data_IF_664209103927
#
_entry.id   IF_664209103927
#
_cell.length_a   1.000
_cell.length_b   1.000
_cell.length_c   1.000
_cell.angle_alpha   90.00
_cell.angle_beta   90.00
_cell.angle_gamma   90.00
#
_symmetry.space_group_name_H-M   'P 1'
#
loop_
_entity.id
_entity.type
_entity.pdbx_description
1 polymer ?
#
# COMPACT_ATOMS: atom_id res chain seq x y z
N UNK A 1 32.67 29.61 -35.84
CA UNK A 1 32.52 29.12 -34.98
C UNK A 1 32.38 29.82 -33.63
N UNK A 2 31.31 30.20 -32.88
CA UNK A 2 31.40 31.27 -31.98
C UNK A 2 32.31 30.55 -30.83
N UNK A 3 33.20 31.91 -30.13
CA UNK A 3 34.02 31.48 -29.57
C UNK A 3 33.90 30.94 -27.92
N UNK A 4 34.04 30.21 -27.25
CA UNK A 4 33.60 29.11 -26.06
C UNK A 4 33.80 30.40 -24.71
N UNK A 5 34.31 31.10 -25.47
CA UNK A 5 33.62 32.53 -24.11
C UNK A 5 32.33 33.03 -23.80
N UNK A 6 31.42 32.12 -24.55
CA UNK A 6 30.16 32.87 -24.47
C UNK A 6 29.16 32.23 -23.62
N UNK A 7 29.85 30.92 -23.09
CA UNK A 7 29.12 30.07 -22.06
C UNK A 7 29.23 30.92 -20.87
N UNK A 8 28.03 30.69 -20.45
CA UNK A 8 28.06 31.36 -18.66
C UNK A 8 28.51 30.43 -18.33
N UNK A 9 29.23 31.19 -16.92
CA UNK A 9 30.27 30.60 -16.41
C UNK A 9 29.99 29.90 -15.02
N UNK A 10 28.53 30.02 -14.33
CA UNK A 10 27.57 29.21 -13.98
C UNK A 10 27.11 27.86 -14.24
N UNK A 11 26.84 27.85 -15.42
CA UNK A 11 26.67 26.32 -16.30
C UNK A 11 27.62 25.70 -16.28
N UNK A 12 29.42 26.23 -16.40
CA UNK A 12 30.52 25.23 -16.37
C UNK A 12 30.55 24.98 -14.88
N UNK A 13 30.33 25.37 -14.03
CA UNK A 13 30.25 24.98 -12.51
C UNK A 13 29.89 24.08 -12.37
N UNK A 14 27.93 24.04 -12.61
CA UNK A 14 27.11 23.38 -12.12
C UNK A 14 27.08 21.81 -12.66
N UNK A 15 27.49 22.08 -13.99
CA UNK A 15 27.30 20.70 -14.92
C UNK A 15 28.73 20.18 -14.98
N UNK A 16 29.93 20.23 -15.47
CA UNK A 16 30.80 19.75 -15.46
C UNK A 16 32.00 19.76 -14.12
N UNK A 17 32.01 20.27 -13.30
CA UNK A 17 32.77 20.21 -12.18
C UNK A 17 32.61 19.17 -11.21
N UNK A 18 31.49 18.03 -11.27
CA UNK A 18 31.30 16.91 -10.69
C UNK A 18 31.95 15.77 -11.37
N UNK A 19 32.37 15.87 -12.60
CA UNK A 19 32.51 14.57 -13.68
C UNK A 19 34.58 14.92 -13.66
N UNK A 20 35.20 15.48 -13.32
CA UNK A 20 36.06 15.98 -13.72
C UNK A 20 37.74 16.87 -12.96
N UNK A 21 38.48 16.19 -12.51
CA UNK A 21 39.35 17.34 -12.27
C UNK A 21 40.41 17.94 -13.72
N UNK A 22 40.20 18.48 -14.38
CA UNK A 22 41.05 18.71 -15.51
C UNK A 22 40.50 19.16 -16.65
N UNK A 23 40.08 20.52 -16.48
CA UNK A 23 39.27 21.00 -17.82
C UNK A 23 40.02 20.83 -19.16
N UNK A 24 41.34 20.69 -19.23
CA UNK A 24 42.34 20.64 -20.09
C UNK A 24 41.99 19.72 -21.22
N UNK A 25 41.34 18.29 -20.80
CA UNK A 25 41.23 17.63 -21.37
C UNK A 25 39.48 17.36 -21.96
N UNK A 26 39.01 18.08 -21.54
CA UNK A 26 38.20 18.53 -22.24
C UNK A 26 37.65 18.80 -23.21
N UNK A 27 38.27 20.02 -23.16
CA UNK A 27 38.46 20.66 -24.68
C UNK A 27 39.09 19.85 -25.88
N UNK A 28 39.76 19.05 -25.95
CA UNK A 28 40.38 17.34 -27.23
C UNK A 28 39.18 16.26 -27.33
N UNK A 29 38.47 16.38 -26.41
CA UNK A 29 37.11 15.60 -26.74
C UNK A 29 36.24 15.78 -27.70
N UNK A 30 35.87 17.31 -27.18
CA UNK A 30 34.58 17.96 -28.11
C UNK A 30 34.93 18.36 -29.54
N UNK A 31 36.13 17.90 -30.26
CA UNK A 31 36.22 18.51 -31.27
C UNK A 31 35.72 17.31 -32.11
N UNK A 32 35.33 16.00 -31.63
CA UNK A 32 34.77 14.96 -32.60
C UNK A 32 33.15 15.66 -32.68
N UNK A 33 32.59 15.30 -33.95
CA UNK A 33 31.11 15.62 -34.04
C UNK A 33 30.26 14.79 -33.43
N UNK A 34 30.70 13.29 -33.02
CA UNK A 34 30.50 12.60 -32.21
C UNK A 34 29.88 12.66 -30.99
N UNK A 35 31.24 13.63 -30.00
CA UNK A 35 31.00 14.15 -28.98
C UNK A 35 30.37 15.16 -28.77
N UNK A 36 30.74 15.74 -29.52
CA UNK A 36 29.35 16.95 -29.85
C UNK A 36 28.01 16.56 -29.79
N UNK A 37 27.79 15.24 -30.53
CA UNK A 37 26.39 14.49 -30.49
C UNK A 37 25.97 14.71 -28.84
N UNK A 38 26.96 13.37 -28.55
CA UNK A 38 26.81 12.99 -27.42
C UNK A 38 26.61 14.01 -26.15
N UNK A 39 27.49 14.86 -26.14
CA UNK A 39 26.91 16.20 -25.02
C UNK A 39 25.81 16.92 -25.26
N UNK A 40 25.20 17.39 -26.68
CA UNK A 40 24.22 17.87 -26.73
C UNK A 40 22.84 16.68 -26.55
N UNK A 41 23.24 15.40 -26.60
CA UNK A 41 22.05 14.46 -25.92
C UNK A 41 22.36 14.64 -24.28
N UNK A 42 23.27 14.73 -23.84
CA UNK A 42 23.60 14.37 -22.45
C UNK A 42 22.69 16.04 -21.54
N UNK A 43 23.43 16.61 -22.34
CA UNK A 43 22.38 18.42 -21.84
C UNK A 43 20.88 18.14 -22.13
N UNK A 44 20.48 17.89 -23.03
CA UNK A 44 18.79 17.46 -23.04
C UNK A 44 18.49 16.57 -22.52
N UNK A 45 18.58 15.58 -21.60
CA UNK A 45 18.20 14.62 -21.33
C UNK A 45 18.48 15.38 -19.50
N UNK A 46 19.35 16.03 -19.06
CA UNK A 46 19.83 17.15 -17.88
C UNK A 46 18.65 17.98 -17.90
N UNK A 47 18.28 18.64 -19.05
CA UNK A 47 17.54 19.94 -19.05
C UNK A 47 16.08 18.83 -18.88
N UNK A 48 15.80 17.92 -19.40
CA UNK A 48 14.65 17.11 -18.97
C UNK A 48 14.46 16.77 -17.36
N UNK A 49 15.92 16.03 -17.02
CA UNK A 49 15.93 15.75 -15.35
C UNK A 49 15.77 16.92 -14.84
N UNK A 50 16.23 18.03 -14.65
CA UNK A 50 15.69 19.29 -13.61
C UNK A 50 14.32 19.89 -13.90
N UNK A 51 13.96 19.67 -15.23
CA UNK A 51 12.35 19.87 -15.64
C UNK A 51 11.43 19.01 -14.22
N UNK A 52 11.48 17.51 -14.56
CA UNK A 52 11.01 16.64 -13.59
C UNK A 52 11.48 17.26 -12.41
N UNK A 53 12.91 17.18 -11.66
CA UNK A 53 13.02 17.66 -10.75
C UNK A 53 12.46 18.91 -9.82
N UNK A 54 12.00 19.40 -11.02
CA UNK A 54 11.67 20.90 -10.31
C UNK A 54 10.28 20.87 -10.11
N UNK A 55 9.41 20.11 -10.99
CA UNK A 55 7.56 20.14 -11.43
C UNK A 55 6.93 18.86 -10.45
N UNK A 56 7.96 17.42 -9.98
CA UNK A 56 8.18 16.29 -9.05
C UNK A 56 7.43 16.95 -7.48
N UNK A 57 8.34 17.83 -7.31
CA UNK A 57 7.50 18.15 -5.36
C UNK A 57 6.43 19.10 -5.55
N UNK A 58 6.16 19.90 -6.73
CA UNK A 58 4.66 20.29 -6.78
C UNK A 58 4.06 19.17 -6.86
N UNK A 59 4.07 18.50 -8.02
CA UNK A 59 2.95 17.11 -7.85
C UNK A 59 2.93 16.54 -7.03
N UNK A 60 4.26 15.93 -6.30
CA UNK A 60 3.94 15.28 -4.67
C UNK A 60 3.62 16.19 -3.77
N UNK A 61 3.56 17.38 -3.37
CA UNK A 61 2.68 18.24 -2.57
C UNK A 61 1.36 17.87 -2.83
N UNK A 62 0.54 17.64 -4.26
CA UNK A 62 -0.96 17.79 -4.64
C UNK A 62 -1.37 15.98 -4.13
N UNK A 63 -0.05 15.29 -4.44
CA UNK A 63 -0.47 13.72 -4.49
C UNK A 63 -0.88 13.67 -2.90
N UNK A 64 0.23 13.97 -1.92
CA UNK A 64 -0.04 13.84 -0.63
C UNK A 64 -1.19 14.21 0.20
N UNK A 65 -1.43 15.51 -0.70
CA UNK A 65 -2.79 16.55 0.19
C UNK A 65 -3.98 15.55 -0.39
N UNK A 66 -4.27 14.96 -1.90
CA UNK A 66 -5.18 13.98 -2.24
C UNK A 66 -5.16 12.75 -0.97
N UNK A 67 -4.05 12.44 -0.46
CA UNK A 67 -3.74 10.93 -0.03
C UNK A 67 -4.48 10.92 1.39
N UNK A 68 -3.94 12.21 2.08
CA UNK A 68 -4.44 12.73 3.22
C UNK A 68 -5.76 13.35 3.58
N UNK A 69 -6.18 13.85 2.46
CA UNK A 69 -8.00 14.36 2.62
C UNK A 69 -8.88 13.69 2.64
N UNK A 70 -9.16 13.23 4.48
CA UNK A 70 -9.94 12.02 4.58
C UNK A 70 -11.31 13.38 5.16
N UNK A 71 -10.93 14.50 5.39
CA UNK A 71 -11.62 15.92 5.35
C UNK A 71 -11.64 17.13 4.99
N UNK A 72 -10.79 16.94 3.63
CA UNK A 72 -10.77 18.58 2.50
C UNK A 72 -11.89 18.62 2.39
N UNK A 73 -12.15 19.86 2.05
CA UNK A 73 -13.51 20.25 1.06
C UNK A 73 -12.85 20.14 -0.24
N UNK A 74 -14.59 19.80 -1.01
CA UNK A 74 -14.27 19.01 -2.08
C UNK A 74 -13.81 19.89 -3.19
N UNK A 75 -13.87 20.92 -2.90
CA UNK A 75 -13.10 22.36 -4.33
C UNK A 75 -11.58 22.32 -3.81
N UNK A 76 -11.22 22.05 -2.98
CA UNK A 76 -9.32 21.95 -2.72
C UNK A 76 -8.53 20.45 -3.35
N UNK A 77 -9.74 19.46 -3.14
CA UNK A 77 -9.10 18.38 -3.69
C UNK A 77 -9.45 18.04 -5.04
N UNK A 78 -10.77 19.14 -5.91
CA UNK A 78 -11.10 19.18 -7.28
C UNK A 78 -9.61 19.99 -8.02
N UNK A 79 -9.49 20.97 -7.05
CA UNK A 79 -7.86 21.79 -7.46
C UNK A 79 -6.94 21.01 -7.78
N UNK A 80 -6.19 19.99 -6.75
CA UNK A 80 -5.26 19.45 -6.45
C UNK A 80 -5.51 18.12 -7.87
N UNK A 81 -6.97 17.83 -8.18
CA UNK A 81 -6.98 17.07 -9.10
C UNK A 81 -6.50 17.77 -10.55
N UNK A 82 -6.90 18.59 -10.88
CA UNK A 82 -6.82 19.72 -11.90
C UNK A 82 -5.20 19.91 -12.17
N UNK A 83 -4.54 20.57 -11.41
CA UNK A 83 -3.09 20.21 -11.10
C UNK A 83 -2.78 18.83 -11.68
N UNK A 84 -2.74 18.06 -11.13
CA UNK A 84 -2.05 16.30 -11.58
C UNK A 84 -2.79 16.15 -13.34
N UNK A 85 -3.87 16.79 -14.04
CA UNK A 85 -4.59 16.52 -15.14
C UNK A 85 -3.58 17.22 -15.91
N UNK A 86 -3.21 18.22 -15.44
CA UNK A 86 -2.47 19.65 -16.45
C UNK A 86 -0.94 18.40 -16.21
N UNK A 87 -0.48 18.70 -15.22
CA UNK A 87 1.28 18.34 -15.22
C UNK A 87 1.59 16.40 -16.05
N UNK A 88 0.36 15.82 -15.81
CA UNK A 88 0.55 14.57 -16.12
C UNK A 88 0.91 14.03 -17.60
N UNK A 89 0.75 14.39 -18.77
CA UNK A 89 1.14 14.65 -19.67
C UNK A 89 3.05 14.89 -20.39
N UNK A 90 3.17 15.92 -19.05
CA UNK A 90 4.40 16.23 -19.17
C UNK A 90 4.68 15.45 -18.71
N UNK A 91 4.95 14.74 -17.72
CA UNK A 91 5.39 13.57 -16.99
C UNK A 91 5.81 12.36 -17.37
N UNK A 92 4.11 12.04 -18.56
CA UNK A 92 4.51 10.84 -19.41
C UNK A 92 5.50 10.72 -20.31
N UNK A 93 5.82 12.20 -20.31
CA UNK A 93 7.09 12.74 -21.80
C UNK A 93 8.48 11.79 -20.75
N UNK A 94 8.52 12.20 -19.58
CA UNK A 94 10.14 11.56 -19.28
C UNK A 94 9.57 10.73 -18.03
N UNK A 95 8.86 9.75 -18.53
CA UNK A 95 8.30 8.75 -17.40
C UNK A 95 9.86 7.28 -16.95
N UNK A 96 10.93 7.61 -18.32
CA UNK A 96 11.72 6.80 -17.82
C UNK A 96 12.72 7.41 -16.06
N UNK A 97 12.08 8.94 -16.28
CA UNK A 97 13.05 9.57 -15.05
C UNK A 97 12.36 9.82 -13.81
N UNK A 98 10.98 9.31 -14.22
CA UNK A 98 10.30 9.08 -12.56
C UNK A 98 10.66 8.14 -11.80
N UNK A 99 11.20 8.64 -10.42
CA UNK A 99 11.68 6.93 -9.52
C UNK A 99 10.14 5.96 -9.25
N UNK A 100 10.27 4.87 -8.69
CA UNK A 100 10.01 3.61 -8.99
C UNK A 100 8.70 4.45 -7.64
N UNK A 101 8.89 4.53 -6.97
CA UNK A 101 8.00 5.28 -5.51
C UNK A 101 6.84 6.17 -6.00
N UNK A 102 7.31 7.52 -7.11
CA UNK A 102 6.40 8.22 -7.19
C UNK A 102 5.61 7.67 -8.41
N UNK A 103 5.88 7.06 -9.31
CA UNK A 103 5.28 5.71 -10.23
C UNK A 103 3.83 4.91 -9.39
N UNK A 104 4.11 4.30 -7.97
CA UNK A 104 3.30 3.92 -7.21
C UNK A 104 2.34 4.77 -6.55
N UNK A 105 3.28 5.90 -6.31
CA UNK A 105 2.30 6.78 -5.81
C UNK A 105 0.94 7.28 -6.65
N UNK A 106 1.14 7.70 -7.52
CA UNK A 106 0.44 7.77 -8.62
C UNK A 106 -0.53 6.45 -9.04
N UNK A 107 -0.34 5.36 -9.08
CA UNK A 107 -0.99 4.44 -9.09
C UNK A 107 -2.30 4.23 -7.98
N UNK A 108 -1.91 4.58 -7.11
CA UNK A 108 -3.08 4.83 -5.69
C UNK A 108 -3.74 6.00 -6.15
N UNK A 109 -3.55 7.09 -7.07
CA UNK A 109 -4.75 8.38 -7.03
C UNK A 109 -5.71 8.07 -8.00
N UNK A 110 -5.05 7.43 -9.27
CA UNK A 110 -5.03 6.86 -10.24
C UNK A 110 -6.22 6.04 -9.84
N UNK A 111 -6.34 5.43 -8.97
CA UNK A 111 -7.24 4.34 -8.40
C UNK A 111 -9.12 5.08 -7.91
N UNK A 112 -9.05 5.93 -7.86
CA UNK A 112 -9.94 6.94 -7.89
C UNK A 112 -10.41 7.61 -9.23
N UNK A 113 -9.82 7.30 -10.29
CA UNK A 113 -10.13 8.10 -11.26
C UNK A 113 -10.59 7.44 -12.88
N UNK A 114 -9.73 5.69 -12.71
CA UNK A 114 -9.42 4.98 -13.44
C UNK A 114 -8.58 3.78 -13.38
N UNK A 115 -9.44 2.73 -13.16
CA UNK A 115 -9.25 1.31 -13.18
C UNK A 115 -7.40 1.35 -14.16
N UNK A 116 -8.01 1.59 -15.29
CA UNK A 116 -7.02 1.40 -16.64
C UNK A 116 -5.69 2.39 -16.23
N UNK A 117 -5.68 3.48 -16.04
CA UNK A 117 -4.48 4.23 -15.50
C UNK A 117 -3.77 3.82 -14.07
N UNK A 118 -4.70 3.25 -13.22
CA UNK A 118 -3.79 2.94 -11.73
C UNK A 118 -3.15 1.83 -12.27
N UNK A 119 -3.91 0.44 -13.16
CA UNK A 119 -2.72 -0.31 -13.45
C UNK A 119 -1.66 -0.25 -14.53
N UNK A 120 -1.58 1.07 -15.06
CA UNK A 120 -0.58 1.38 -16.05
C UNK A 120 0.41 2.00 -15.08
N UNK A 121 0.11 2.82 -14.40
CA UNK A 121 1.01 3.23 -13.15
C UNK A 121 2.25 2.54 -12.14
N UNK A 122 1.37 1.14 -12.04
CA UNK A 122 1.87 -0.01 -11.02
C UNK A 122 2.24 -0.72 -12.09
N UNK A 123 2.36 -0.85 -13.51
CA UNK A 123 3.28 -1.68 -14.39
C UNK A 123 4.57 -0.87 -14.20
N UNK A 124 4.31 0.43 -14.58
CA UNK A 124 5.69 1.08 -14.39
C UNK A 124 6.37 1.10 -13.16
N UNK A 125 5.82 1.55 -12.03
CA UNK A 125 6.24 1.49 -10.56
C UNK A 125 6.90 -0.44 -10.54
N UNK A 126 6.52 -0.90 -11.13
CA UNK A 126 6.42 -2.79 -11.05
C UNK A 126 8.14 -3.06 -11.38
N UNK A 127 8.21 -1.97 -12.92
CA UNK A 127 9.36 -2.54 -14.28
C UNK A 127 10.04 -1.85 -13.20
N UNK A 128 10.47 -0.83 -12.76
CA UNK A 128 11.18 0.28 -11.79
C UNK A 128 11.84 -0.95 -10.44
N UNK A 129 10.84 -1.61 -10.03
CA UNK A 129 11.71 -2.79 -8.76
C UNK A 129 10.53 -2.19 -7.58
N UNK A 130 9.56 -1.64 -8.52
CA UNK A 130 8.95 -1.19 -6.58
C UNK A 130 7.95 -1.97 -6.08
N UNK A 131 8.42 -2.97 -4.39
CA UNK A 131 7.84 -4.07 -4.32
C UNK A 131 6.63 -4.36 -4.30
N UNK A 132 5.70 -3.00 -3.72
CA UNK A 132 4.42 -2.72 -3.48
C UNK A 132 3.78 -3.04 -4.80
N UNK A 133 3.92 -2.37 -5.81
CA UNK A 133 3.42 -2.26 -6.97
C UNK A 133 3.41 -3.90 -7.73
N UNK A 134 4.70 -4.21 -7.96
CA UNK A 134 4.77 -5.94 -8.60
C UNK A 134 3.92 -6.68 -7.16
N UNK A 135 3.51 -6.53 -6.12
CA UNK A 135 2.49 -7.23 -5.28
C UNK A 135 1.20 -6.89 -5.55
N UNK A 136 0.58 -5.65 -6.12
CA UNK A 136 -0.48 -5.30 -6.37
C UNK A 136 -0.75 -5.53 -8.18
N UNK A 137 0.21 -5.47 -9.01
CA UNK A 137 0.20 -6.18 -10.33
C UNK A 137 -0.30 -7.84 -9.95
N UNK A 138 0.38 -8.54 -9.51
CA UNK A 138 0.36 -9.62 -9.19
C UNK A 138 -0.94 -9.95 -9.03
N UNK A 139 -1.73 -8.97 -7.50
CA UNK A 139 -3.34 -8.91 -7.39
C UNK A 139 -4.15 -8.91 -8.56
N UNK A 140 -3.79 -7.99 -9.26
CA UNK A 140 -4.94 -7.47 -10.61
C UNK A 140 -4.82 -8.45 -11.60
N UNK A 141 -3.57 -9.31 -11.92
CA UNK A 141 -3.57 -10.34 -12.49
C UNK A 141 -4.41 -11.70 -11.98
N UNK A 142 -4.44 -11.73 -10.67
CA UNK A 142 -5.43 -12.79 -10.30
C UNK A 142 -6.58 -12.98 -10.17
N UNK A 143 -7.11 -11.43 -9.72
CA UNK A 143 -8.70 -11.15 -9.87
C UNK A 143 -9.20 -10.93 -11.28
N UNK A 144 -8.19 -10.72 -12.16
CA UNK A 144 -8.62 -9.75 -13.63
C UNK A 144 -9.59 -8.73 -12.90
N UNK A 145 -8.90 -7.67 -12.54
CA UNK A 145 -9.38 -6.63 -12.45
C UNK A 145 -8.73 -5.26 -13.06
N UNK A 146 -8.95 -4.19 -13.50
CA UNK A 146 -8.34 -2.62 -14.19
C UNK A 146 -7.95 -2.94 -15.47
N UNK A 147 -8.47 -3.56 -16.05
CA UNK A 147 -7.87 -4.56 -17.90
C UNK A 147 -7.31 -5.39 -17.41
N UNK A 148 -6.60 -5.90 -16.91
CA UNK A 148 -6.23 -6.78 -16.48
C UNK A 148 -6.76 -8.60 -16.65
N UNK A 149 -7.07 -9.02 -18.32
CA UNK A 149 -7.27 -10.99 -18.43
C UNK A 149 -7.18 -11.74 -16.81
N UNK A 150 -7.31 -12.12 -16.22
CA UNK A 150 -7.29 -12.71 -14.97
C UNK A 150 -6.45 -14.12 -15.64
N UNK A 151 -5.40 -14.57 -14.94
CA UNK A 151 -3.85 -14.83 -14.88
C UNK A 151 -3.72 -15.40 -13.97
N UNK A 152 -3.96 -16.38 -13.16
CA UNK A 152 -3.28 -16.92 -11.99
C UNK A 152 -2.09 -16.93 -11.86
N UNK A 153 -1.69 -17.92 -13.15
CA UNK A 153 -0.64 -18.24 -13.59
C UNK A 153 0.73 -16.94 -13.41
N UNK A 154 0.01 -15.97 -14.33
CA UNK A 154 1.32 -15.10 -13.80
C UNK A 154 1.63 -13.73 -12.64
N UNK A 155 0.26 -14.04 -12.17
CA UNK A 155 0.03 -13.68 -10.56
C UNK A 155 1.49 -14.84 -9.86
N UNK A 156 0.86 -15.81 -9.91
CA UNK A 156 2.17 -16.67 -8.92
C UNK A 156 3.65 -16.77 -9.46
N UNK A 157 3.64 -16.33 -10.63
CA UNK A 157 5.10 -16.16 -10.93
C UNK A 157 5.90 -14.99 -10.26
N UNK A 158 4.55 -13.80 -10.70
CA UNK A 158 5.22 -12.27 -9.89
C UNK A 158 5.32 -12.57 -8.09
N UNK A 159 4.38 -13.21 -7.53
CA UNK A 159 4.51 -13.36 -6.36
C UNK A 159 6.01 -14.29 -5.80
N UNK A 160 6.55 -15.21 -6.64
CA UNK A 160 7.22 -15.87 -6.38
C UNK A 160 8.39 -15.27 -6.58
N UNK A 161 8.84 -14.57 -7.74
CA UNK A 161 9.55 -13.55 -7.94
C UNK A 161 9.87 -12.71 -6.98
N UNK A 162 8.84 -12.29 -6.34
CA UNK A 162 8.78 -10.82 -4.99
C UNK A 162 9.19 -11.58 -3.79
N UNK A 163 8.67 -12.79 -3.71
CA UNK A 163 9.30 -13.44 -2.55
C UNK A 163 10.75 -13.67 -2.81
N UNK A 164 11.41 -14.14 -3.63
CA UNK A 164 12.54 -14.49 -4.09
C UNK A 164 13.60 -12.78 -3.70
N UNK A 165 13.14 -11.96 -4.28
CA UNK A 165 13.92 -10.63 -4.20
C UNK A 165 13.68 -9.84 -2.93
N UNK A 166 12.64 -9.35 -2.77
CA UNK A 166 12.33 -8.78 -1.36
C UNK A 166 13.01 -9.20 -0.25
N UNK A 167 13.55 -7.96 0.57
CA UNK A 167 14.24 -8.01 1.93
C UNK A 167 12.62 -7.48 2.85
N UNK A 168 11.91 -6.83 2.52
CA UNK A 168 10.59 -6.13 3.24
C UNK A 168 9.88 -6.77 3.41
N UNK A 169 9.67 -7.59 5.22
CA UNK A 169 9.11 -8.60 5.87
C UNK A 169 7.68 -8.44 5.69
N UNK A 170 7.18 -6.97 5.50
CA UNK A 170 5.71 -6.77 5.53
C UNK A 170 4.99 -7.27 4.11
N UNK A 171 5.65 -6.95 3.23
CA UNK A 171 5.18 -7.64 1.75
C UNK A 171 5.57 -8.67 1.71
N UNK A 172 6.49 -9.95 2.33
CA UNK A 172 6.30 -10.79 2.27
C UNK A 172 5.09 -11.80 3.26
N UNK A 173 4.94 -10.89 4.23
CA UNK A 173 3.85 -11.68 5.14
C UNK A 173 2.30 -11.29 4.32
N UNK A 174 2.02 -10.13 3.74
CA UNK A 174 1.06 -9.79 2.89
C UNK A 174 0.64 -10.76 1.74
N UNK A 175 1.88 -11.35 1.27
CA UNK A 175 2.00 -12.36 0.15
C UNK A 175 1.61 -13.65 0.47
N UNK A 176 2.22 -13.86 1.54
CA UNK A 176 1.70 -14.76 2.48
C UNK A 176 0.47 -15.42 2.68
N UNK A 177 -0.51 -14.36 3.57
CA UNK A 177 -2.02 -13.78 3.45
C UNK A 177 -2.58 -13.72 2.54
N UNK A 178 -2.13 -13.35 1.25
CA UNK A 178 -2.73 -13.08 0.05
C UNK A 178 -2.80 -14.88 -0.53
N UNK A 179 -1.98 -15.75 -0.73
CA UNK A 179 -1.55 -17.25 -1.16
C UNK A 179 -2.46 -17.80 -0.54
N UNK A 180 -2.76 -17.84 0.88
CA UNK A 180 -3.57 -18.36 1.70
C UNK A 180 -4.87 -17.76 2.06
N UNK A 181 -5.16 -17.04 1.39
CA UNK A 181 -6.75 -16.72 1.44
C UNK A 181 -7.82 -17.14 -0.21
N UNK A 182 -6.11 -16.93 -1.35
CA UNK A 182 -6.85 -17.39 -2.60
C UNK A 182 -6.40 -18.92 -3.28
N UNK A 183 -7.09 -20.22 -2.65
CA UNK A 183 -7.04 -21.04 -3.41
C UNK A 183 -6.24 -21.68 -4.53
N UNK A 184 -6.54 -20.47 -5.72
CA UNK A 184 -6.13 -20.70 -7.23
C UNK A 184 -4.61 -20.48 -7.12
N UNK A 185 -4.18 -19.86 -6.35
CA UNK A 185 -2.80 -19.93 -6.60
C UNK A 185 -1.66 -20.52 -5.38
N UNK A 186 -2.53 -21.13 -4.43
CA UNK A 186 -2.10 -21.64 -3.13
C UNK A 186 -1.06 -23.50 -3.58
N UNK A 187 -1.91 -24.01 -4.49
CA UNK A 187 -2.26 -25.07 -4.85
C UNK A 187 -0.42 -25.96 -5.36
N UNK A 188 0.91 -25.09 -5.18
CA UNK A 188 1.47 -25.19 -6.17
C UNK A 188 3.08 -24.22 -5.64
N UNK A 189 2.39 -23.81 -4.40
CA UNK A 189 3.86 -23.19 -2.95
C UNK A 189 4.12 -23.74 -2.28
N UNK A 190 3.36 -24.79 -1.44
CA UNK A 190 3.56 -25.98 -0.82
C UNK A 190 4.61 -27.23 -0.86
N UNK A 191 4.90 -27.30 -2.21
CA UNK A 191 5.96 -28.20 -2.73
C UNK A 191 7.46 -27.90 -2.71
N UNK A 192 8.08 -26.84 -2.23
CA UNK A 192 9.17 -26.24 -2.35
C UNK A 192 9.71 -25.97 -0.81
N UNK A 193 9.06 -25.54 0.73
CA UNK A 193 9.13 -25.31 1.56
C UNK A 193 9.64 -26.31 2.62
N UNK A 194 9.54 -27.47 2.00
CA UNK A 194 9.68 -28.97 3.06
C UNK A 194 11.10 -29.80 2.70
N UNK A 195 12.27 -29.18 1.70
CA UNK A 195 13.20 -30.23 1.55
C UNK A 195 14.76 -28.74 2.46
N UNK A 196 14.66 -27.62 2.47
CA UNK A 196 15.68 -26.51 2.85
C UNK A 196 15.61 -26.39 4.39
N UNK A 197 15.00 -27.30 5.15
CA UNK A 197 15.38 -27.17 6.82
C UNK A 197 16.36 -28.23 7.55
N UNK A 198 16.74 -29.15 6.86
CA UNK A 198 17.24 -30.26 7.64
C UNK A 198 18.81 -30.30 7.76
N UNK A 199 19.60 -29.22 7.18
CA UNK A 199 20.68 -28.68 7.32
C UNK A 199 21.00 -28.15 8.59
N UNK A 200 20.68 -27.58 10.03
CA UNK A 200 21.31 -26.38 10.62
C UNK A 200 20.84 -27.45 11.85
N UNK A 201 20.55 -28.72 11.96
CA UNK A 201 20.71 -29.82 13.17
C UNK A 201 21.73 -30.68 13.70
N UNK A 202 22.70 -30.94 12.61
CA UNK A 202 24.19 -31.84 12.51
C UNK A 202 25.03 -31.35 13.54
N UNK A 203 24.38 -30.30 14.57
CA UNK A 203 25.93 -29.97 15.82
C UNK A 203 25.33 -29.43 17.16
N UNK A 204 24.56 -29.92 17.61
CA UNK A 204 23.96 -30.25 18.44
C UNK A 204 23.07 -31.38 18.81
N UNK A 205 23.91 -32.58 19.27
CA UNK A 205 23.85 -33.73 19.74
C UNK A 205 24.49 -34.24 21.32
N UNK A 206 24.03 -33.48 22.34
CA UNK A 206 24.78 -34.36 23.26
C UNK A 206 23.50 -33.21 24.62
N UNK A 207 22.97 -34.06 25.36
CA UNK A 207 22.27 -33.50 26.96
C UNK A 207 20.91 -33.13 26.39
N UNK A 208 20.53 -33.42 25.91
CA UNK A 208 18.93 -33.63 27.31
C UNK A 208 17.68 -34.46 27.10
N UNK A 209 17.62 -36.06 27.64
CA UNK A 209 16.53 -36.99 27.44
C UNK A 209 15.94 -36.73 28.97
N UNK A 210 14.92 -35.89 28.88
CA UNK A 210 13.55 -36.35 29.59
C UNK A 210 13.04 -34.73 29.37
N UNK A 211 12.09 -34.77 28.59
CA UNK A 211 10.31 -34.49 29.07
C UNK A 211 9.44 -35.43 28.40
N UNK A 212 8.32 -36.19 28.57
CA UNK A 212 7.27 -36.86 28.30
C UNK A 212 6.17 -35.88 28.25
N UNK A 213 5.51 -36.12 27.25
CA UNK A 213 4.16 -35.55 26.47
C UNK A 213 2.95 -34.30 27.01
N UNK A 214 2.72 -33.69 25.95
CA UNK A 214 1.77 -33.11 26.68
C UNK A 214 0.94 -32.45 24.98
N UNK A 215 0.36 -32.97 24.40
CA UNK A 215 -0.37 -32.50 23.68
C UNK A 215 -1.76 -31.69 23.98
N UNK A 216 -2.00 -30.51 23.64
CA UNK A 216 -2.66 -29.53 23.65
C UNK A 216 -2.74 -28.82 22.70
N UNK A 217 -3.55 -29.44 21.61
CA UNK A 217 -4.43 -28.66 20.48
C UNK A 217 -5.45 -27.85 21.31
N UNK A 218 -5.07 -26.72 21.12
CA UNK A 218 -6.00 -24.90 21.86
C UNK A 218 -6.35 -24.53 20.37
N UNK A 219 -8.30 -25.45 20.66
CA UNK A 219 -9.02 -24.75 19.67
C UNK A 219 -9.29 -23.22 19.64
N UNK A 220 -8.58 -22.88 18.48
CA UNK A 220 -9.04 -21.41 18.24
C UNK A 220 -10.38 -20.75 18.38
N UNK A 221 -11.62 -21.40 19.10
CA UNK A 221 -12.58 -21.08 18.66
C UNK A 221 -13.40 -20.29 20.06
N UNK A 222 -12.22 -20.06 21.27
CA UNK A 222 -12.95 -19.33 21.92
C UNK A 222 -12.40 -17.85 22.05
N UNK A 223 -11.69 -17.40 21.22
CA UNK A 223 -11.55 -15.93 21.04
C UNK A 223 -12.88 -15.16 20.49
N UNK A 224 -13.68 -15.39 19.50
CA UNK A 224 -14.69 -15.16 19.17
C UNK A 224 -15.72 -14.40 20.07
N UNK A 225 -15.57 -14.97 21.15
CA UNK A 225 -17.11 -14.45 21.96
C UNK A 225 -16.95 -13.65 22.91
N UNK A 226 -15.93 -13.14 23.28
CA UNK A 226 -15.40 -11.85 24.06
C UNK A 226 -15.59 -10.70 23.41
N UNK A 227 -14.96 -10.95 22.16
CA UNK A 227 -14.68 -9.82 21.09
C UNK A 227 -15.71 -9.06 20.60
N UNK A 228 -17.03 -9.41 20.54
CA UNK A 228 -18.61 -8.78 20.65
C UNK A 228 -18.69 -8.31 21.69
N UNK A 229 -18.88 -8.13 22.77
CA UNK A 229 -19.41 -7.65 24.00
C UNK A 229 -18.27 -6.59 24.17
N UNK A 230 -17.26 -6.61 24.34
CA UNK A 230 -16.36 -5.59 24.33
C UNK A 230 -16.37 -4.29 23.11
N UNK A 231 -17.08 -4.68 21.99
CA UNK A 231 -17.18 -3.94 20.72
C UNK A 231 -18.27 -3.38 21.15
N UNK A 232 -19.00 -4.22 21.12
CA UNK A 232 -20.90 -3.38 21.92
C UNK A 232 -20.77 -2.56 23.33
N UNK A 233 -19.83 -2.32 24.04
CA UNK A 233 -19.15 -1.54 25.06
C UNK A 233 -18.88 -0.42 24.59
N UNK A 234 -17.94 -0.78 23.79
CA UNK A 234 -17.37 0.78 23.38
C UNK A 234 -18.40 1.37 22.48
N UNK A 235 -18.91 1.13 21.58
CA UNK A 235 -19.75 1.62 20.43
C UNK A 235 -20.98 2.64 21.56
N UNK A 236 -21.81 1.88 22.51
CA UNK A 236 -22.85 2.32 23.49
C UNK A 236 -21.93 3.49 24.17
N UNK A 237 -20.71 3.50 24.71
CA UNK A 237 -20.34 4.55 25.31
C UNK A 237 -20.15 5.94 24.33
N UNK A 238 -19.40 5.45 23.13
CA UNK A 238 -18.91 6.64 21.68
C UNK A 238 -20.62 7.15 21.52
N UNK A 239 -21.99 6.44 21.88
CA UNK A 239 -23.26 6.65 21.67
C UNK A 239 -23.45 7.94 22.53
N UNK A 240 -23.37 7.39 24.05
CA UNK A 240 -23.06 8.68 25.14
C UNK A 240 -22.84 10.12 24.88
N UNK A 241 -21.62 9.56 24.64
CA UNK A 241 -20.37 10.81 24.68
C UNK A 241 -21.34 12.00 23.74
N UNK A 242 -21.48 11.40 22.26
CA UNK A 242 -22.13 11.97 20.99
C UNK A 242 -23.61 12.64 21.47
N UNK A 243 -24.56 12.11 22.07
CA UNK A 243 -25.57 12.54 22.85
C UNK A 243 -25.34 13.81 23.91
N UNK A 244 -24.13 13.86 24.35
CA UNK A 244 -24.06 14.60 25.30
C UNK A 244 -23.25 15.67 25.01
N UNK A 245 -22.49 15.69 23.80
CA UNK A 245 -21.84 16.39 22.90
C UNK A 245 -23.54 17.57 21.77
N UNK A 246 -23.94 16.61 21.58
CA UNK A 246 -25.18 16.82 21.00
C UNK A 246 -26.13 18.22 22.15
N UNK A 247 -26.53 18.05 22.96
CA UNK A 247 -27.12 19.02 23.88
C UNK A 247 -26.63 20.03 24.63
N UNK A 248 -24.56 20.17 24.46
CA UNK A 248 -24.06 21.29 24.72
C UNK A 248 -24.35 22.40 22.95
N UNK A 249 -24.24 21.46 22.08
CA UNK A 249 -24.35 22.14 20.95
C UNK A 249 -25.96 23.17 20.39
N UNK A 250 -26.93 21.90 21.05
CA UNK A 250 -28.11 22.33 21.39
C UNK A 250 -28.45 24.07 21.70
N UNK A 251 -27.46 23.40 23.19
CA UNK A 251 -27.97 25.24 23.65
C UNK A 251 -26.64 26.15 23.03
N UNK A 252 -25.83 26.08 22.52
CA UNK A 252 -24.73 27.07 22.44
C UNK A 252 -24.66 26.95 20.72
N UNK A 253 -25.30 26.63 19.83
CA UNK A 253 -24.73 27.32 18.39
C UNK A 253 -25.74 27.18 17.43
N UNK A 254 -26.84 26.32 17.69
CA UNK A 254 -28.28 26.71 16.51
C UNK A 254 -29.18 25.21 17.02
N UNK A 255 -30.35 25.23 16.99
CA UNK A 255 -31.76 23.94 17.22
C UNK A 255 -31.30 23.08 16.64
N UNK A 256 -30.79 23.27 14.87
CA UNK A 256 -30.66 22.15 13.99
C UNK A 256 -29.47 21.55 13.95
N UNK A 257 -28.23 21.81 14.31
CA UNK A 257 -27.22 21.38 14.34
C UNK A 257 -27.28 20.34 15.14
N UNK A 258 -27.53 21.11 17.08
CA UNK A 258 -27.34 20.20 18.25
C UNK A 258 -28.33 18.72 17.67
N UNK A 259 -29.54 18.78 17.17
CA UNK A 259 -30.85 17.65 16.71
C UNK A 259 -30.19 16.60 16.00
N UNK A 260 -29.43 17.41 14.83
CA UNK A 260 -28.76 15.61 14.18
C UNK A 260 -27.68 15.13 14.99
N UNK A 261 -26.83 15.80 15.41
CA UNK A 261 -25.73 15.01 16.69
C UNK A 261 -26.40 14.27 17.26
N UNK A 262 -27.38 14.79 18.43
CA UNK A 262 -28.00 14.26 19.10
C UNK A 262 -28.68 12.86 18.87
N UNK A 263 -29.66 13.58 17.39
CA UNK A 263 -30.47 11.74 16.54
C UNK A 263 -29.17 10.95 16.23
N UNK A 264 -28.05 11.38 15.87
CA UNK A 264 -26.85 9.93 15.19
C UNK A 264 -26.56 9.64 16.48
N UNK A 265 -26.43 10.14 17.74
CA UNK A 265 -25.85 9.20 19.18
C UNK A 265 -26.63 8.48 19.67
N UNK A 266 -28.27 8.81 19.55
CA UNK A 266 -29.32 8.13 19.84
C UNK A 266 -28.99 6.98 19.20
N UNK A 267 -29.39 6.60 17.82
CA UNK A 267 -28.84 5.83 17.19
C UNK A 267 -27.85 4.80 17.11
N UNK A 268 -26.85 5.42 17.73
CA UNK A 268 -25.59 4.51 17.72
C UNK A 268 -25.87 3.51 19.11
N UNK A 269 -25.97 4.44 19.98
CA UNK A 269 -26.48 3.85 21.52
C UNK A 269 -27.66 2.84 21.54
N UNK A 270 -28.66 2.91 20.50
CA UNK A 270 -29.73 1.97 20.27
C UNK A 270 -28.55 0.95 19.63
N UNK A 271 -28.19 0.46 18.33
CA UNK A 271 -27.51 -0.66 17.84
C UNK A 271 -26.33 -0.77 19.12
N UNK A 272 -25.80 -0.15 19.59
CA UNK A 272 -24.38 -0.55 20.93
C UNK A 272 -25.37 -1.67 21.85
N UNK A 273 -26.51 -1.08 22.67
CA UNK A 273 -27.35 -2.04 22.93
C UNK A 273 -27.61 -3.36 22.64
N UNK A 274 -28.11 -3.09 21.22
CA UNK A 274 -28.70 -4.53 20.64
C UNK A 274 -27.80 -5.56 20.57
N UNK A 275 -26.82 -5.04 20.08
CA UNK A 275 -24.91 -5.80 20.41
C UNK A 275 -24.76 -6.89 21.46
N UNK A 276 -24.80 -5.88 22.76
CA UNK A 276 -24.35 -6.54 23.61
C UNK A 276 -25.44 -7.26 24.20
N UNK A 277 -26.67 -6.89 24.18
CA UNK A 277 -27.92 -7.95 24.76
C UNK A 277 -28.33 -9.24 23.90
N UNK A 278 -27.86 -9.06 22.25
CA UNK A 278 -27.34 -10.27 21.58
C UNK A 278 -26.49 -11.48 21.85
N UNK A 279 -25.58 -10.69 22.19
CA UNK A 279 -24.34 -11.43 22.72
C UNK A 279 -24.19 -12.21 23.75
N UNK A 280 -25.55 -11.85 25.19
CA UNK A 280 -25.84 -13.04 26.12
C UNK A 280 -27.11 -14.06 25.52
N UNK A 281 -27.92 -13.78 24.65
CA UNK A 281 -28.70 -14.49 23.97
C UNK A 281 -28.28 -15.43 23.21
N UNK A 282 -26.81 -15.57 22.54
CA UNK A 282 -26.20 -16.51 21.92
C UNK A 282 -25.86 -17.62 22.59
N UNK A 283 -25.11 -17.19 23.52
CA UNK A 283 -24.35 -17.71 24.48
C UNK A 283 -25.46 -19.07 25.52
N UNK A 284 -26.76 -18.72 25.46
CA UNK A 284 -27.51 -19.78 25.68
C UNK A 284 -28.22 -20.49 24.90
N UNK A 285 -28.32 -20.44 23.87
CA UNK A 285 -29.14 -21.22 22.84
C UNK A 285 -27.88 -22.45 22.29
N UNK A 286 -26.71 -22.03 22.25
CA UNK A 286 -25.23 -23.37 22.27
C UNK A 286 -25.31 -23.94 23.16
N UNK A 287 -25.62 -23.96 24.31
CA UNK A 287 -26.11 -25.05 25.57
C UNK A 287 -26.92 -25.53 25.52
N UNK A 288 -28.07 -25.67 25.18
CA UNK A 288 -29.42 -26.38 25.20
C UNK A 288 -28.91 -27.78 24.04
N UNK A 289 -27.89 -27.94 22.99
CA UNK A 289 -27.83 -29.11 22.09
C UNK A 289 -27.09 -29.90 22.24
N UNK A 290 -26.41 -30.04 23.47
CA UNK A 290 -25.97 -31.25 24.18
C UNK A 290 -26.34 -32.02 24.87
N UNK A 291 -27.45 -31.59 25.50
CA UNK A 291 -28.75 -32.83 26.64
C UNK A 291 -29.12 -34.08 25.97
N UNK A 292 -29.05 -34.31 24.50
CA UNK A 292 -30.13 -34.96 23.75
C UNK A 292 -29.65 -36.29 22.94
N UNK A 293 -27.85 -36.59 23.07
CA UNK A 293 -27.56 -37.57 22.81
C UNK A 293 -27.14 -38.85 23.96
N UNK A 294 -27.96 -38.77 25.05
CA UNK A 294 -27.69 -40.10 26.24
C UNK A 294 -28.18 -41.35 25.95
N UNK A 295 -27.37 -42.05 25.45
CA UNK A 295 -27.90 -43.66 24.98
C UNK A 295 -28.83 -44.65 26.11
N UNK A 296 -29.91 -44.83 25.94
CA UNK A 296 -30.82 -45.53 27.15
C UNK A 296 -29.92 -46.74 27.08
N UNK A 297 -29.57 -46.47 28.54
CA UNK A 297 -29.16 -48.38 29.03
C UNK A 297 -30.21 -49.12 28.96
N UNK A 298 -30.56 -49.63 28.75
CA UNK A 298 -31.31 -50.85 28.39
C UNK A 298 -30.75 -52.25 29.29
#
# INVERSE_FOLDING_TARGET
MKPFSDIPQDIMQDVVAPFLPNAALLNLSLTSKENQKNHKELLNKRHQQIFVEKKLPEYEKNLDFLMNATMVSANALEKARQVIVQLEPEIIKHIDLIPAEHAFKLSRICSVRSEKDCFYWAEIAASKGHEWAKFNLAVYHNEGRKTCSKAPSKAKKLFKELLESTKNQEVRDKIRWYIGTHPEINGSFETQSSEENTNVDSLNMEASDNIKNGAAKKSASSLMGIGMQVLGGFVAVLGLAAVASGIVLLAAVSASAGLIVAGSGLAALACGLGLFAGGRLYHHWNGSSQSLNQPLKI
#
